data_IF_221485066690
#
_entry.id   IF_221485066690
#
_cell.length_a   1.000
_cell.length_b   1.000
_cell.length_c   1.000
_cell.angle_alpha   90.00
_cell.angle_beta   90.00
_cell.angle_gamma   90.00
#
_symmetry.space_group_name_H-M   'P 1'
#
loop_
_entity.id
_entity.type
_entity.pdbx_description
1 polymer ?
#
# COMPACT_ATOMS: atom_id res chain seq x y z
N UNK A 1 -32.96 7.21 21.19
CA UNK A 1 -32.68 7.87 20.07
C UNK A 1 -31.83 7.01 19.06
N UNK A 2 -32.49 6.94 18.26
CA UNK A 2 -32.27 5.49 17.34
C UNK A 2 -30.48 5.50 16.65
N UNK A 3 -30.25 4.52 16.62
CA UNK A 3 -29.00 3.65 16.24
C UNK A 3 -29.59 3.65 14.48
N UNK A 4 -29.03 4.90 13.73
CA UNK A 4 -28.90 4.50 12.14
C UNK A 4 -27.45 3.33 11.93
N UNK A 5 -27.94 2.55 11.54
CA UNK A 5 -27.31 1.39 10.70
C UNK A 5 -27.13 1.75 9.50
N UNK A 6 -25.75 1.93 9.81
CA UNK A 6 -25.39 2.40 8.15
C UNK A 6 -25.44 1.69 7.23
N UNK A 7 -26.70 1.65 6.15
CA UNK A 7 -26.49 0.28 5.35
C UNK A 7 -25.03 0.39 4.21
N UNK A 8 -25.26 -0.98 4.49
CA UNK A 8 -23.67 -1.68 3.64
C UNK A 8 -24.64 -1.12 2.45
N UNK A 9 -23.63 -0.53 1.55
CA UNK A 9 -24.04 -0.29 0.00
C UNK A 9 -23.44 -1.39 -0.51
N UNK A 10 -24.40 -2.15 -1.59
CA UNK A 10 -24.16 -3.23 -2.62
C UNK A 10 -23.37 -2.70 -4.01
N UNK A 11 -21.90 -3.59 -3.91
CA UNK A 11 -21.32 -3.43 -5.00
C UNK A 11 -22.13 -3.24 -6.53
N UNK A 12 -22.76 -2.21 -7.11
CA UNK A 12 -23.31 -1.88 -8.25
C UNK A 12 -22.16 -2.02 -8.96
N UNK A 13 -22.19 -2.90 -9.88
CA UNK A 13 -21.39 -3.64 -10.94
C UNK A 13 -21.31 -2.58 -12.03
N UNK A 14 -20.65 -2.53 -13.06
CA UNK A 14 -21.22 -1.94 -14.40
C UNK A 14 -21.79 -2.84 -15.17
N UNK A 15 -23.22 -3.22 -15.67
CA UNK A 15 -23.37 -4.37 -16.37
C UNK A 15 -22.99 -3.83 -18.11
N UNK A 16 -22.88 -2.40 -18.17
CA UNK A 16 -22.29 -2.17 -19.57
C UNK A 16 -21.36 -2.77 -19.83
N UNK A 17 -19.87 -2.89 -18.91
CA UNK A 17 -18.72 -3.08 -19.40
C UNK A 17 -18.18 -4.00 -20.19
N UNK A 18 -17.74 -3.92 -21.69
CA UNK A 18 -17.43 -5.32 -22.19
C UNK A 18 -16.23 -5.94 -21.56
N UNK A 19 -16.54 -7.47 -21.52
CA UNK A 19 -15.31 -8.66 -20.97
C UNK A 19 -14.28 -8.19 -22.06
N UNK A 20 -13.93 -7.66 -22.82
CA UNK A 20 -13.03 -7.12 -23.93
C UNK A 20 -12.45 -5.76 -23.02
N UNK A 21 -12.86 -5.21 -22.56
CA UNK A 21 -12.23 -4.13 -21.37
C UNK A 21 -10.85 -4.56 -21.62
N UNK A 22 -9.54 -3.41 -21.66
CA UNK A 22 -8.83 -3.57 -20.96
C UNK A 22 -8.21 -3.66 -19.50
N UNK A 23 -8.97 -3.40 -19.14
CA UNK A 23 -9.49 -3.59 -17.63
C UNK A 23 -9.64 -5.12 -16.94
N UNK A 24 -10.56 -5.71 -17.80
CA UNK A 24 -11.30 -6.65 -17.99
C UNK A 24 -10.10 -8.16 -18.36
N UNK A 25 -9.62 -7.86 -19.39
CA UNK A 25 -8.17 -8.32 -19.48
C UNK A 25 -7.49 -9.12 -18.78
N UNK A 26 -6.84 -7.36 -18.36
CA UNK A 26 -5.36 -7.63 -17.65
C UNK A 26 -6.02 -7.85 -15.97
N UNK A 27 -7.08 -7.82 -15.60
CA UNK A 27 -7.59 -9.13 -14.30
C UNK A 27 -7.30 -10.21 -14.49
N UNK A 28 -7.67 -10.70 -15.97
CA UNK A 28 -7.80 -12.34 -16.20
C UNK A 28 -6.29 -12.75 -16.26
N UNK A 29 -5.78 -12.04 -16.67
CA UNK A 29 -3.78 -12.60 -16.76
C UNK A 29 -3.55 -12.78 -15.23
N UNK A 30 -3.96 -10.89 -14.50
CA UNK A 30 -3.11 -11.20 -12.99
C UNK A 30 -3.77 -12.01 -12.32
N UNK A 31 -4.50 -13.03 -12.33
CA UNK A 31 -5.92 -13.35 -11.77
C UNK A 31 -4.72 -14.66 -11.84
N UNK A 32 -4.39 -15.41 -13.10
CA UNK A 32 -3.41 -16.81 -13.06
C UNK A 32 -1.71 -16.27 -12.63
N UNK A 33 -1.29 -15.06 -12.77
CA UNK A 33 -0.18 -15.14 -12.19
C UNK A 33 -0.33 -14.43 -10.81
N UNK A 34 -1.74 -14.14 -10.36
CA UNK A 34 -1.38 -14.29 -8.99
C UNK A 34 -1.84 -15.77 -8.21
N UNK A 35 -2.44 -16.62 -8.71
CA UNK A 35 -2.12 -18.18 -8.18
C UNK A 35 -1.13 -18.95 -8.18
N UNK A 36 -0.13 -18.42 -9.45
CA UNK A 36 0.89 -18.99 -9.85
C UNK A 36 2.09 -18.54 -8.52
N UNK A 37 2.26 -17.30 -8.28
CA UNK A 37 2.91 -16.81 -6.82
C UNK A 37 2.17 -17.18 -5.79
N UNK A 38 1.01 -17.26 -5.22
CA UNK A 38 0.64 -17.92 -4.37
C UNK A 38 0.86 -19.09 -3.72
N UNK A 39 0.81 -20.13 -4.42
CA UNK A 39 1.42 -21.10 -4.57
C UNK A 39 3.03 -21.29 -4.25
N UNK A 40 3.42 -20.45 -5.33
CA UNK A 40 5.23 -20.13 -4.76
C UNK A 40 5.62 -19.79 -3.47
N UNK A 41 4.94 -18.88 -2.88
CA UNK A 41 4.73 -18.04 -1.47
C UNK A 41 4.60 -18.92 -0.33
N UNK A 42 3.23 -19.86 -0.49
CA UNK A 42 2.69 -21.14 0.31
C UNK A 42 3.35 -22.29 0.87
N UNK A 43 4.61 -22.42 -0.41
CA UNK A 43 5.48 -23.61 -0.32
C UNK A 43 6.46 -23.12 0.12
N UNK A 44 7.07 -21.88 -0.31
CA UNK A 44 8.70 -21.28 -0.04
C UNK A 44 9.10 -20.33 1.08
N UNK A 45 8.13 -19.67 1.32
CA UNK A 45 8.06 -18.34 1.82
C UNK A 45 6.88 -18.28 2.76
N UNK A 46 6.39 -19.38 3.83
CA UNK A 46 5.24 -19.53 4.80
C UNK A 46 6.13 -18.60 6.18
N UNK A 47 7.09 -18.46 6.75
CA UNK A 47 7.48 -17.46 7.57
C UNK A 47 7.51 -15.58 6.73
N UNK A 48 7.15 -15.57 6.15
CA UNK A 48 6.94 -14.11 5.21
C UNK A 48 5.65 -13.62 5.30
N UNK A 49 4.32 -14.82 5.88
CA UNK A 49 3.23 -14.33 6.38
C UNK A 49 2.95 -13.25 7.63
N UNK A 50 2.74 -12.04 7.67
CA UNK A 50 2.46 -11.28 8.78
C UNK A 50 1.45 -11.33 10.21
N UNK A 51 1.24 -11.43 11.00
CA UNK A 51 0.24 -11.17 12.16
C UNK A 51 0.47 -9.64 12.51
N UNK A 52 -0.74 -8.86 12.02
CA UNK A 52 -1.09 -7.92 13.16
C UNK A 52 -0.79 -7.38 14.48
N UNK A 53 -1.14 -8.89 15.09
CA UNK A 53 -1.42 -8.79 16.41
C UNK A 53 0.14 -8.75 17.24
N UNK A 54 1.25 -9.22 16.07
CA UNK A 54 2.96 -9.09 16.80
C UNK A 54 3.78 -8.05 16.53
N UNK A 55 2.55 -6.80 15.49
CA UNK A 55 3.47 -5.82 14.99
C UNK A 55 3.71 -4.74 16.17
N UNK A 56 4.88 -3.93 16.29
CA UNK A 56 5.55 -3.05 17.03
C UNK A 56 5.77 -2.47 15.75
N UNK A 57 5.65 -0.95 17.20
CA UNK A 57 5.81 0.32 16.21
C UNK A 57 6.65 1.07 17.36
N UNK A 58 8.07 1.73 16.80
CA UNK A 58 9.14 2.20 17.72
C UNK A 58 9.39 3.53 17.75
N UNK A 59 8.01 4.25 17.85
CA UNK A 59 7.96 5.11 17.94
C UNK A 59 7.48 5.66 20.29
N UNK A 60 7.55 6.77 20.29
CA UNK A 60 7.75 7.31 21.79
C UNK A 60 5.87 6.92 22.50
N UNK A 61 5.19 7.66 21.33
CA UNK A 61 3.63 7.73 21.25
C UNK A 61 3.12 6.00 21.11
N UNK A 62 3.85 5.17 20.79
CA UNK A 62 3.26 3.91 20.47
C UNK A 62 3.02 2.71 21.84
N UNK A 63 3.21 3.53 22.89
CA UNK A 63 2.81 3.01 24.26
C UNK A 63 1.63 2.85 24.41
N UNK A 64 1.40 4.49 24.19
CA UNK A 64 0.12 4.50 25.15
C UNK A 64 -1.43 4.23 23.84
N UNK A 65 -0.96 3.31 22.94
CA UNK A 65 -1.88 2.55 22.54
C UNK A 65 -1.38 0.96 21.89
N UNK A 66 -1.87 0.08 22.01
CA UNK A 66 -1.80 -0.85 21.58
C UNK A 66 -2.29 -1.36 20.45
N UNK A 67 -1.41 -2.11 19.66
CA UNK A 67 -1.69 -2.41 17.99
C UNK A 67 -3.22 -3.55 18.37
N UNK A 68 -4.22 -2.43 17.70
CA UNK A 68 -5.54 -3.63 17.26
C UNK A 68 -4.99 -4.71 17.04
N UNK A 69 -6.46 -5.57 16.89
CA UNK A 69 -6.79 -6.87 16.08
C UNK A 69 -7.32 -6.52 14.68
N UNK A 70 -7.66 -5.37 14.45
CA UNK A 70 -8.68 -4.94 13.08
C UNK A 70 -7.89 -4.49 12.43
N UNK A 71 -7.04 -3.90 11.73
CA UNK A 71 -6.14 -3.15 10.83
C UNK A 71 -7.35 -1.57 10.56
N UNK A 72 -8.30 -1.52 10.70
CA UNK A 72 -9.34 -0.63 10.77
C UNK A 72 -9.26 0.04 11.73
N UNK A 73 -8.48 0.09 12.80
CA UNK A 73 -8.86 0.60 14.04
C UNK A 73 -7.47 0.89 14.42
N UNK A 74 -6.63 0.96 13.27
CA UNK A 74 -5.36 1.69 13.21
C UNK A 74 -4.89 2.70 13.37
N UNK A 75 -4.28 3.58 14.11
CA UNK A 75 -4.32 4.93 14.11
C UNK A 75 -2.81 5.57 14.29
N UNK A 76 -2.76 6.48 12.57
CA UNK A 76 -1.41 6.90 12.72
C UNK A 76 -0.77 7.67 13.83
N UNK A 77 -1.53 8.02 14.53
CA UNK A 77 -1.11 8.99 15.31
C UNK A 77 -0.05 8.16 16.92
N UNK A 78 -0.12 6.79 16.67
CA UNK A 78 0.20 6.19 18.12
C UNK A 78 0.87 4.96 17.36
N UNK A 79 0.21 4.24 15.91
CA UNK A 79 0.99 3.22 15.15
C UNK A 79 1.81 3.71 13.90
N UNK A 80 3.21 4.47 14.22
CA UNK A 80 4.13 4.81 13.07
C UNK A 80 5.09 4.73 13.27
N UNK A 81 6.23 4.93 12.99
CA UNK A 81 7.35 5.45 13.06
C UNK A 81 8.25 6.59 13.05
N UNK A 82 7.22 7.70 12.60
CA UNK A 82 6.98 8.88 12.21
C UNK A 82 7.59 9.77 13.52
N UNK A 83 8.58 10.26 13.91
CA UNK A 83 8.88 10.81 14.91
C UNK A 83 8.11 12.73 14.87
N UNK A 84 7.40 13.24 15.23
CA UNK A 84 7.07 14.18 15.30
C UNK A 84 6.48 14.69 16.80
N UNK A 85 5.96 16.15 17.41
CA UNK A 85 5.72 16.26 18.69
C UNK A 85 4.08 16.48 17.96
N UNK A 86 3.86 17.13 17.41
CA UNK A 86 1.76 17.39 17.07
C UNK A 86 1.52 15.73 16.26
N UNK A 87 0.67 15.61 16.45
CA UNK A 87 -0.57 14.10 15.89
C UNK A 87 -0.39 14.51 14.54
N UNK A 88 -0.87 15.38 13.90
CA UNK A 88 -1.30 15.60 12.47
C UNK A 88 0.00 15.22 11.58
N UNK A 89 1.46 15.43 11.70
CA UNK A 89 2.45 16.05 11.46
C UNK A 89 2.99 14.71 11.22
N UNK A 90 2.35 13.19 12.17
CA UNK A 90 2.53 11.84 11.94
C UNK A 90 1.71 11.08 11.12
N UNK A 91 0.90 11.83 9.78
CA UNK A 91 -0.59 11.03 9.18
C UNK A 91 0.10 11.04 7.61
N UNK A 92 0.71 9.76 7.21
CA UNK A 92 0.88 8.65 6.05
C UNK A 92 0.65 9.87 4.54
N UNK A 93 -0.39 10.81 5.20
CA UNK A 93 -1.06 11.54 3.65
C UNK A 93 -0.87 13.07 4.49
N UNK A 94 0.48 13.69 5.14
CA UNK A 94 0.76 14.85 5.01
C UNK A 94 1.44 15.83 4.30
N UNK A 95 1.72 15.19 3.53
CA UNK A 95 2.17 15.80 2.21
C UNK A 95 1.51 15.32 0.59
N UNK A 96 0.71 14.89 0.69
CA UNK A 96 -0.22 14.24 -0.29
C UNK A 96 -1.20 15.55 -0.10
N UNK A 97 -1.66 15.70 -1.34
CA UNK A 97 -2.84 16.88 -2.13
C UNK A 97 -3.72 16.04 -1.63
N UNK A 98 -5.05 16.91 -1.29
CA UNK A 98 -6.14 16.72 -0.38
C UNK A 98 -6.89 16.40 -1.99
N UNK A 99 -6.60 17.00 -2.86
CA UNK A 99 -7.46 17.41 -4.25
C UNK A 99 -6.73 16.70 -5.53
N UNK A 100 -6.33 15.66 -5.09
CA UNK A 100 -5.88 14.41 -6.29
C UNK A 100 -6.73 13.69 -6.95
N UNK A 101 -7.82 14.21 -7.19
CA UNK A 101 -8.93 13.87 -8.40
C UNK A 101 -9.44 15.02 -8.57
N UNK A 102 -9.47 16.33 -9.37
CA UNK A 102 -9.15 17.19 -9.78
C UNK A 102 -9.32 16.82 -10.97
N UNK A 103 -10.08 17.87 -11.83
CA UNK A 103 -9.74 17.94 -13.29
C UNK A 103 -8.67 18.70 -13.45
N UNK A 104 -7.74 19.54 -13.03
CA UNK A 104 -6.67 19.80 -12.91
C UNK A 104 -5.29 19.11 -12.86
N UNK A 105 -5.26 18.07 -12.54
CA UNK A 105 -4.04 17.26 -12.17
C UNK A 105 -3.50 16.94 -13.45
N UNK A 106 -2.37 17.16 -14.19
CA UNK A 106 -2.07 16.26 -15.31
C UNK A 106 -0.88 15.30 -14.65
N UNK A 107 -0.76 14.23 -15.27
CA UNK A 107 0.12 13.05 -15.41
C UNK A 107 1.39 13.66 -15.29
N UNK A 108 2.31 12.97 -14.94
CA UNK A 108 3.60 12.96 -14.55
C UNK A 108 4.60 12.12 -16.04
N UNK A 109 5.18 12.33 -16.66
CA UNK A 109 5.37 11.25 -18.04
C UNK A 109 7.21 11.51 -18.01
N UNK A 110 7.84 12.45 -17.40
CA UNK A 110 9.37 12.92 -17.91
C UNK A 110 9.69 11.81 -17.70
N UNK A 111 11.13 11.88 -18.25
CA UNK A 111 11.58 10.74 -17.69
C UNK A 111 12.82 11.30 -16.42
N UNK A 112 12.73 12.44 -15.97
CA UNK A 112 13.36 12.88 -15.00
C UNK A 112 12.64 11.95 -13.68
N UNK A 113 11.19 11.63 -13.92
CA UNK A 113 10.59 11.46 -12.69
C UNK A 113 10.39 9.94 -12.68
N UNK A 114 10.07 9.17 -13.90
CA UNK A 114 9.52 8.06 -13.79
C UNK A 114 10.99 7.01 -14.61
N UNK A 115 11.72 5.78 -14.13
CA UNK A 115 12.81 4.94 -14.39
C UNK A 115 12.27 4.18 -15.28
N UNK A 116 13.37 4.44 -16.51
CA UNK A 116 12.80 3.88 -18.00
C UNK A 116 12.32 4.45 -19.00
N UNK A 117 12.00 5.88 -18.50
CA UNK A 117 11.50 6.44 -19.36
C UNK A 117 12.38 7.22 -20.21
N UNK A 118 12.81 7.56 -21.65
CA UNK A 118 13.62 8.13 -22.88
C UNK A 118 13.08 9.12 -23.55
N UNK A 119 13.82 10.08 -23.58
CA UNK A 119 13.41 10.94 -24.20
C UNK A 119 11.75 11.74 -24.70
N UNK A 120 11.02 11.21 -25.35
CA UNK A 120 9.74 11.73 -25.22
C UNK A 120 8.30 10.15 -25.42
N UNK A 121 9.37 9.26 -24.75
CA UNK A 121 8.37 7.68 -24.81
C UNK A 121 8.36 7.44 -23.41
N UNK A 122 7.65 6.78 -23.47
CA UNK A 122 7.51 6.29 -21.80
C UNK A 122 5.95 5.97 -21.14
N UNK A 123 6.37 5.64 -19.54
CA UNK A 123 4.76 5.54 -18.51
C UNK A 123 4.39 6.71 -18.47
N UNK A 124 3.30 7.15 -17.99
CA UNK A 124 2.75 8.23 -17.02
C UNK A 124 2.66 7.74 -16.17
N UNK A 125 2.97 8.37 -14.58
CA UNK A 125 2.59 8.06 -13.42
C UNK A 125 0.94 9.23 -13.40
N UNK A 126 0.40 8.62 -12.90
CA UNK A 126 -0.94 9.14 -12.48
C UNK A 126 -0.77 10.11 -11.24
N UNK A 127 -1.64 10.91 -11.45
CA UNK A 127 -1.72 11.96 -9.79
C UNK A 127 -2.04 11.10 -8.72
N UNK A 128 -3.37 10.26 -8.95
CA UNK A 128 -2.85 9.30 -7.77
C UNK A 128 -1.86 8.42 -7.13
N UNK A 129 -1.18 7.89 -7.87
CA UNK A 129 -0.03 7.93 -7.74
C UNK A 129 1.12 8.59 -6.92
N UNK A 130 1.09 9.74 -7.99
CA UNK A 130 2.16 10.51 -7.07
C UNK A 130 1.39 11.25 -5.89
N UNK A 131 0.35 11.13 -5.80
CA UNK A 131 -0.19 11.72 -4.32
C UNK A 131 -0.55 10.44 -3.31
N UNK A 132 0.36 9.48 -3.26
CA UNK A 132 0.27 8.46 -2.72
C UNK A 132 0.55 8.86 -1.05
N UNK A 133 -0.50 7.86 -0.02
CA UNK A 133 -0.09 8.33 1.20
C UNK A 133 1.03 7.66 1.66
N UNK A 134 2.29 7.20 1.21
CA UNK A 134 3.13 6.70 1.67
C UNK A 134 4.43 7.36 3.01
N UNK A 135 4.18 8.86 2.96
CA UNK A 135 4.83 9.41 4.25
C UNK A 135 5.44 8.36 5.03
N UNK A 136 4.80 7.67 5.69
CA UNK A 136 4.90 6.89 6.82
C UNK A 136 6.15 5.68 6.61
N UNK A 137 6.11 5.34 5.24
CA UNK A 137 7.34 4.51 4.97
C UNK A 137 8.63 5.07 4.79
N UNK A 138 9.09 6.38 4.54
CA UNK A 138 9.84 6.96 4.90
C UNK A 138 10.67 6.98 6.07
N UNK A 139 10.10 6.52 6.80
CA UNK A 139 10.79 6.30 8.74
C UNK A 139 10.94 4.79 8.69
N UNK A 140 10.36 4.05 7.94
CA UNK A 140 11.12 3.23 8.29
C UNK A 140 12.74 2.51 7.51
N UNK A 141 13.01 1.66 8.75
CA UNK A 141 14.26 1.13 8.31
C UNK A 141 14.43 -0.22 8.96
N UNK A 142 16.06 -0.39 9.23
CA UNK A 142 16.34 -2.09 9.65
C UNK A 142 16.48 -1.58 11.40
N UNK A 143 16.24 -0.26 11.57
CA UNK A 143 16.26 -0.04 12.90
C UNK A 143 15.02 -0.26 14.00
N UNK A 144 13.95 0.21 13.26
CA UNK A 144 12.39 -0.01 13.83
C UNK A 144 11.42 -0.92 12.87
N UNK A 145 11.63 -1.28 11.87
CA UNK A 145 11.52 -2.98 11.08
C UNK A 145 12.64 -3.81 11.61
N UNK A 146 11.35 -4.46 12.90
CA UNK A 146 12.83 -5.66 13.57
C UNK A 146 12.40 -7.05 12.95
N UNK A 147 10.95 -6.74 12.33
CA UNK A 147 10.45 -8.52 12.24
C UNK A 147 9.18 -7.99 10.83
N UNK A 148 8.88 -9.09 10.60
CA UNK A 148 7.92 -9.72 9.16
C UNK A 148 6.18 -8.54 9.48
N UNK A 149 6.26 -8.64 10.98
CA UNK A 149 5.00 -8.31 11.10
C UNK A 149 4.71 -6.76 11.95
N UNK A 150 6.83 -5.99 12.20
CA UNK A 150 6.63 -4.56 11.88
C UNK A 150 6.55 -4.09 10.38
N UNK A 151 6.55 -4.72 9.82
CA UNK A 151 6.71 -4.08 8.47
C UNK A 151 5.36 -4.53 7.52
N UNK A 152 4.17 -5.33 8.18
CA UNK A 152 3.01 -5.61 7.83
C UNK A 152 2.21 -4.28 8.94
N UNK A 153 2.48 -4.12 9.86
CA UNK A 153 1.77 -3.10 10.82
C UNK A 153 2.16 -1.86 10.27
N UNK A 154 3.07 -0.95 9.63
CA UNK A 154 3.68 -0.07 8.88
C UNK A 154 2.61 0.11 7.82
N UNK A 155 2.87 -0.88 6.55
CA UNK A 155 2.28 -0.97 5.43
C UNK A 155 0.55 -0.76 5.74
N UNK A 156 0.05 -1.33 6.77
CA UNK A 156 -1.16 -1.59 7.22
C UNK A 156 -1.52 -0.56 7.68
N UNK A 157 -1.04 0.75 7.99
CA UNK A 157 -1.31 2.16 8.34
C UNK A 157 -1.40 3.01 7.20
N UNK A 158 -0.54 2.64 6.11
CA UNK A 158 -0.41 3.26 5.02
C UNK A 158 -1.63 3.18 4.29
N UNK A 159 -2.03 2.10 4.16
CA UNK A 159 -2.78 1.06 3.10
C UNK A 159 -4.17 1.82 4.16
N UNK A 160 -4.64 2.12 5.18
CA UNK A 160 -5.69 2.72 5.76
C UNK A 160 -5.74 3.94 5.58
N UNK A 161 -5.20 4.98 5.51
CA UNK A 161 -4.82 6.44 5.35
C UNK A 161 -4.97 6.52 3.68
N UNK A 162 -4.67 5.90 2.83
CA UNK A 162 -4.95 5.99 1.16
C UNK A 162 -6.06 5.79 0.81
N UNK A 163 -6.56 4.58 1.62
CA UNK A 163 -7.84 4.04 1.68
C UNK A 163 -9.49 5.09 1.98
N UNK A 164 -9.03 5.79 3.46
CA UNK A 164 -9.80 7.27 3.55
C UNK A 164 -10.04 8.22 3.10
N UNK A 165 -8.55 8.55 2.24
CA UNK A 165 -8.47 9.85 1.32
C UNK A 165 -8.67 9.67 0.33
N UNK A 166 -9.24 8.45 -0.40
CA UNK A 166 -9.66 7.90 -1.91
C UNK A 166 -11.07 8.10 -1.54
N UNK A 167 -11.79 7.67 -0.49
CA UNK A 167 -13.08 7.72 -0.28
C UNK A 167 -13.83 8.61 -0.13
N UNK A 168 -12.36 9.64 0.89
CA UNK A 168 -13.01 11.18 1.06
C UNK A 168 -12.92 12.09 -0.02
N UNK A 169 -12.13 11.97 -0.77
CA UNK A 169 -11.89 12.79 -2.45
C UNK A 169 -13.32 12.40 -3.32
N UNK A 170 -13.77 11.13 -3.40
CA UNK A 170 -14.54 10.88 -3.96
C UNK A 170 -16.16 10.74 -3.42
N UNK A 171 -16.98 11.33 -2.26
CA UNK A 171 -18.33 11.21 -1.62
C UNK A 171 -18.83 11.84 -2.77
N UNK A 172 -18.77 12.18 -3.86
CA UNK A 172 -19.92 13.01 -5.01
C UNK A 172 -19.84 11.94 -6.03
N UNK A 173 -18.63 10.72 -6.28
CA UNK A 173 -18.81 10.63 -7.61
C UNK A 173 -19.23 8.78 -8.02
N UNK A 174 -19.20 8.69 -7.05
CA UNK A 174 -20.42 6.95 -7.14
C UNK A 174 -19.38 5.74 -6.87
N UNK A 175 -19.86 4.70 -6.51
CA UNK A 175 -19.32 4.09 -5.66
C UNK A 175 -18.19 3.01 -6.63
N UNK A 176 -18.40 2.74 -8.29
CA UNK A 176 -17.76 1.86 -8.72
C UNK A 176 -16.21 2.91 -9.02
N UNK A 177 -16.41 4.02 -8.82
CA UNK A 177 -15.12 5.00 -9.54
C UNK A 177 -14.24 5.02 -7.97
N UNK A 178 -14.67 4.96 -7.06
CA UNK A 178 -13.98 4.52 -5.83
C UNK A 178 -13.49 3.15 -5.82
N UNK A 179 -13.56 1.85 -6.38
CA UNK A 179 -13.66 0.86 -5.96
C UNK A 179 -12.54 1.23 -7.33
N UNK A 180 -12.63 1.36 -8.52
CA UNK A 180 -11.22 1.20 -9.33
C UNK A 180 -10.31 2.06 -8.82
N UNK A 181 -10.42 3.32 -8.42
CA UNK A 181 -9.64 4.23 -7.29
C UNK A 181 -8.60 3.45 -6.41
N UNK A 182 -9.52 2.52 -5.10
CA UNK A 182 -8.85 1.61 -4.34
C UNK A 182 -7.95 0.73 -5.11
N UNK A 183 -8.51 0.00 -6.17
CA UNK A 183 -7.73 -1.17 -6.77
C UNK A 183 -6.56 -0.38 -7.29
N UNK A 184 -6.06 0.50 -7.78
CA UNK A 184 -5.30 1.34 -8.56
C UNK A 184 -4.05 1.71 -7.35
N UNK A 185 -4.71 2.17 -6.34
CA UNK A 185 -3.95 2.66 -5.29
C UNK A 185 -3.11 1.04 -5.04
N UNK A 186 -4.32 -0.21 -4.53
CA UNK A 186 -3.45 -1.27 -3.87
C UNK A 186 -2.05 -1.56 -4.99
N UNK A 187 -2.31 -1.73 -6.22
CA UNK A 187 -1.35 -2.06 -7.35
C UNK A 187 -0.37 -1.62 -6.77
N UNK A 188 -0.48 -0.24 -6.91
CA UNK A 188 1.07 0.93 -6.93
C UNK A 188 1.80 0.39 -5.22
N UNK A 189 0.73 0.49 -3.97
CA UNK A 189 1.27 0.01 -2.94
C UNK A 189 2.20 -1.43 -3.04
N UNK A 190 1.73 -2.84 -3.90
CA UNK A 190 2.03 -3.32 -4.01
C UNK A 190 3.80 -3.25 -4.98
N UNK A 191 3.50 -2.70 -6.17
CA UNK A 191 4.03 -2.49 -6.83
C UNK A 191 6.21 -1.67 -5.55
N UNK A 192 5.40 -0.90 -4.93
CA UNK A 192 6.29 -0.36 -4.03
C UNK A 192 6.96 -1.51 -3.26
N UNK A 193 6.41 -2.39 -2.65
CA UNK A 193 6.53 -3.21 -1.94
C UNK A 193 6.99 -4.39 -2.54
N UNK A 194 7.32 -4.19 -3.72
CA UNK A 194 7.63 -5.49 -4.49
C UNK A 194 8.91 -4.73 -5.47
N UNK A 195 9.18 -3.57 -5.37
CA UNK A 195 10.57 -3.21 -5.94
C UNK A 195 10.06 -2.73 -7.36
N UNK A 196 9.10 -2.54 -7.93
CA UNK A 196 8.48 -2.63 -9.39
C UNK A 196 8.16 -1.42 -9.16
N UNK A 197 7.76 -0.47 -8.42
CA UNK A 197 7.52 0.63 -8.71
C UNK A 197 8.48 1.87 -9.63
N UNK A 198 7.45 2.28 -11.09
CA UNK A 198 8.56 2.93 -11.87
C UNK A 198 8.73 4.75 -11.11
N UNK A 199 7.98 5.19 -10.25
CA UNK A 199 7.82 6.57 -9.82
C UNK A 199 8.94 6.90 -9.19
N UNK A 200 9.87 7.75 -9.45
CA UNK A 200 11.20 8.38 -8.76
C UNK A 200 10.47 9.30 -7.66
N UNK A 201 9.64 10.00 -8.22
CA UNK A 201 8.66 11.61 -7.23
C UNK A 201 9.57 12.71 -7.69
N UNK A 202 8.93 13.73 -7.01
CA UNK A 202 9.95 15.01 -7.37
C UNK A 202 10.91 15.00 -6.76
N UNK A 203 11.01 14.08 -5.18
CA UNK A 203 12.13 14.02 -4.77
C UNK A 203 12.95 12.80 -4.92
N UNK A 204 13.96 12.54 -6.00
CA UNK A 204 14.40 11.17 -6.13
C UNK A 204 14.88 10.66 -4.85
N UNK A 205 15.78 11.27 -4.45
CA UNK A 205 16.78 10.65 -2.99
C UNK A 205 15.35 10.16 -1.84
N UNK A 206 14.36 10.66 -1.67
CA UNK A 206 13.32 10.09 -0.92
C UNK A 206 12.77 8.55 -1.21
N UNK A 207 12.28 8.55 -2.31
CA UNK A 207 12.00 7.17 -3.22
C UNK A 207 12.83 6.09 -3.03
N UNK A 208 14.24 6.79 -3.34
CA UNK A 208 15.39 5.67 -3.38
C UNK A 208 16.20 5.06 -2.03
N UNK A 209 16.03 6.11 -0.99
CA UNK A 209 15.58 5.85 0.36
C UNK A 209 14.56 4.84 0.91
N UNK A 210 13.72 5.39 0.17
CA UNK A 210 12.61 4.33 0.70
C UNK A 210 12.73 2.53 -0.07
N UNK A 211 13.29 2.71 -1.09
CA UNK A 211 13.60 1.43 -1.79
C UNK A 211 14.72 0.49 -1.36
N UNK A 212 15.93 1.26 -1.04
CA UNK A 212 16.94 0.52 -0.30
C UNK A 212 16.36 0.20 0.91
N UNK A 213 15.99 1.14 1.84
CA UNK A 213 15.20 0.95 3.16
C UNK A 213 14.49 -1.13 3.25
N UNK A 214 13.86 -0.53 2.49
CA UNK A 214 12.73 -2.08 1.77
C UNK A 214 13.98 -3.07 1.46
N UNK A 215 14.81 -2.51 0.84
CA UNK A 215 15.64 -3.77 0.46
C UNK A 215 16.49 -4.11 1.55
N UNK A 216 17.09 -3.98 2.02
CA UNK A 216 17.80 -3.89 3.59
C UNK A 216 16.85 -4.58 4.58
N UNK A 217 15.36 -3.93 5.06
CA UNK A 217 14.46 -4.64 5.49
C UNK A 217 14.44 -6.36 5.38
N UNK A 218 13.85 -6.35 3.32
CA UNK A 218 13.75 -8.02 3.37
C UNK A 218 15.50 -8.54 3.20
N UNK A 219 16.60 -8.49 3.42
CA UNK A 219 18.00 -8.80 3.17
C UNK A 219 17.46 -9.33 5.06
N UNK A 220 17.14 -8.49 5.44
CA UNK A 220 17.32 -9.15 7.54
C UNK A 220 16.39 -10.30 7.57
N UNK A 221 15.28 -10.24 6.95
CA UNK A 221 14.47 -11.36 7.38
C UNK A 221 14.85 -12.94 6.48
N UNK A 222 15.70 -12.38 5.43
CA UNK A 222 16.24 -13.58 4.68
C UNK A 222 17.07 -13.96 5.50
N UNK A 223 17.84 -13.11 6.16
CA UNK A 223 18.97 -13.97 7.35
C UNK A 223 18.49 -14.46 8.10
N UNK A 224 17.60 -13.74 9.13
CA UNK A 224 16.51 -14.82 9.96
C UNK A 224 15.95 -15.80 9.61
N UNK A 225 15.18 -16.08 9.19
CA UNK A 225 14.42 -17.04 8.53
C UNK A 225 15.22 -18.10 7.45
N UNK A 226 15.64 -19.32 7.93
CA UNK A 226 16.21 -20.78 7.62
C UNK A 226 15.78 -20.54 6.13
N UNK A 227 14.66 -20.86 6.31
CA UNK A 227 13.42 -21.09 4.72
C UNK A 227 13.63 -19.88 3.48
N UNK A 228 14.65 -19.21 3.48
CA UNK A 228 14.50 -17.84 2.61
C UNK A 228 15.87 -17.86 2.21
N UNK A 229 16.74 -18.54 2.81
CA UNK A 229 18.19 -18.56 2.60
C UNK A 229 18.82 -18.54 1.13
N UNK A 230 17.78 -19.32 0.52
CA UNK A 230 18.22 -19.52 -0.70
C UNK A 230 17.19 -19.16 -1.56
N UNK A 231 16.23 -18.40 -1.27
CA UNK A 231 15.53 -17.54 -2.07
C UNK A 231 15.87 -15.85 -3.00
N UNK A 232 15.97 -15.89 -4.15
CA UNK A 232 16.34 -14.53 -4.13
C UNK A 232 15.53 -13.47 -3.56
N UNK A 233 16.00 -12.20 -3.38
CA UNK A 233 15.57 -11.24 -2.55
C UNK A 233 14.09 -10.67 -3.27
N UNK A 234 14.21 -10.30 -4.63
CA UNK A 234 13.17 -10.06 -5.74
C UNK A 234 11.87 -11.20 -5.64
N UNK A 235 12.40 -12.51 -5.32
CA UNK A 235 10.97 -13.66 -5.18
C UNK A 235 10.63 -13.07 -3.22
N UNK A 236 11.36 -12.60 -2.71
CA UNK A 236 10.83 -12.82 -1.17
C UNK A 236 9.90 -11.83 -1.10
N UNK A 237 10.30 -10.85 -1.53
CA UNK A 237 9.14 -9.12 -2.19
C UNK A 237 7.81 -9.76 -2.48
N UNK A 238 7.61 -10.41 -3.62
CA UNK A 238 6.92 -10.96 -4.10
C UNK A 238 6.12 -11.84 -3.38
N UNK A 239 6.91 -12.94 -2.78
CA UNK A 239 5.79 -13.77 -1.91
C UNK A 239 5.40 -13.29 -0.09
N UNK A 240 6.28 -12.22 0.56
CA UNK A 240 6.04 -11.81 1.41
C UNK A 240 4.39 -10.99 0.77
N UNK A 241 4.11 -9.91 -0.23
CA UNK A 241 2.93 -9.00 -1.08
C UNK A 241 1.76 -10.68 -1.21
N UNK A 242 2.43 -11.27 -1.91
CA UNK A 242 0.87 -12.31 -1.82
C UNK A 242 0.54 -12.75 -0.67
N UNK A 243 1.22 -13.19 0.37
CA UNK A 243 0.70 -13.93 1.65
C UNK A 243 0.08 -12.70 2.66
N UNK A 244 0.16 -11.46 2.15
CA UNK A 244 0.14 -10.32 3.20
C UNK A 244 -1.08 -9.35 2.37
N UNK A 245 -1.28 -9.75 0.83
CA UNK A 245 -2.23 -8.26 -0.03
C UNK A 245 -3.60 -8.84 0.69
N UNK A 246 -4.24 -9.56 1.43
CA UNK A 246 -5.32 -9.32 1.65
C UNK A 246 -5.85 -8.59 2.85
N UNK A 247 -4.34 -9.13 3.78
CA UNK A 247 -4.93 -7.66 4.98
C UNK A 247 -4.29 -6.03 4.27
N UNK A 248 -3.65 -5.65 3.76
CA UNK A 248 -3.38 -4.31 3.00
C UNK A 248 -5.01 -3.95 2.10
N UNK A 249 -5.66 -5.17 1.50
CA UNK A 249 -6.85 -4.57 0.80
C UNK A 249 -7.74 -4.33 1.85
N UNK A 250 -7.65 -5.36 3.26
CA UNK A 250 -8.84 -5.30 4.58
C UNK A 250 -8.21 -3.93 4.85
N UNK A 251 -7.03 -3.45 5.07
CA UNK A 251 -6.82 -2.64 5.72
C UNK A 251 -6.99 -0.71 4.28
N UNK A 252 -7.02 -0.85 3.50
CA UNK A 252 -7.21 0.06 2.37
C UNK A 252 -8.79 0.35 2.49
N UNK A 253 -9.57 -1.26 2.18
CA UNK A 253 -11.54 -0.72 2.48
C UNK A 253 -12.28 -0.40 3.52
N UNK A 254 -11.43 -0.09 4.53
CA UNK A 254 -12.00 0.03 6.00
C UNK A 254 -12.91 1.10 5.89
N UNK A 255 -12.49 1.86 5.10
CA UNK A 255 -13.61 3.45 5.11
C UNK A 255 -14.25 3.49 4.55
N UNK A 256 -14.51 2.47 3.18
CA UNK A 256 -15.93 2.50 1.67
C UNK A 256 -16.41 1.44 2.29
N UNK A 257 -16.68 0.07 2.96
CA UNK A 257 -16.87 -0.46 2.58
C UNK A 257 -16.93 -1.36 4.54
N UNK A 258 -17.85 -0.96 5.14
CA UNK A 258 -18.03 -2.30 6.29
C UNK A 258 -18.95 -3.45 5.50
N UNK A 259 -18.40 -4.76 5.39
CA UNK A 259 -18.39 -5.86 4.90
C UNK A 259 -18.88 -6.26 6.32
#
# INVERSE_FOLDING_TARGET
MGSQSSKSLEPIVDTNESYKSARNILEDIGKGIKDKVTKGAEKRGKSLKGNLSEAKFYHAYSKYRTVPESPCDLNYVFHTNVWHGNAEDRNPCLFSDKNRFSNESEAECYNSKITGNEGKIGACAPYRRRELCDYNLEHIDVNNVKSIHDLLGNLLVMARSEGESIVNSHKNTGMINVCASLARSFADIGDIVRGKDLFLGDNKERNKKLQGNLQKIFNTFQEHYKDLKKIPIDEIREYWWALNRKEVWKALTCSGFRV
#
